data_IF_482129678691
#
_entry.id   IF_482129678691
#
_cell.length_a   1.000
_cell.length_b   1.000
_cell.length_c   1.000
_cell.angle_alpha   90.00
_cell.angle_beta   90.00
_cell.angle_gamma   90.00
#
_symmetry.space_group_name_H-M   'P 1'
#
loop_
_entity.id
_entity.type
_entity.pdbx_description
1 polymer ?
#
# COMPACT_ATOMS: atom_id res chain seq x y z
N UNK A 1 -20.04 -15.38 -34.63
CA UNK A 1 -19.36 -16.23 -33.42
C UNK A 1 -18.24 -17.00 -33.56
N UNK A 2 -17.10 -16.86 -34.27
CA UNK A 2 -15.56 -17.80 -34.47
C UNK A 2 -14.74 -16.38 -34.69
N UNK A 3 -15.34 -15.21 -35.10
CA UNK A 3 -14.64 -13.86 -34.66
C UNK A 3 -14.83 -13.21 -33.48
N UNK A 4 -15.82 -13.26 -32.62
CA UNK A 4 -16.20 -12.93 -31.86
C UNK A 4 -15.48 -13.45 -30.63
N UNK A 5 -15.55 -14.76 -30.38
CA UNK A 5 -14.58 -16.04 -29.80
C UNK A 5 -12.86 -15.28 -29.94
N UNK A 6 -12.33 -14.94 -30.70
CA UNK A 6 -11.04 -14.70 -30.96
C UNK A 6 -11.19 -12.92 -30.56
N UNK A 7 -11.90 -12.11 -30.78
CA UNK A 7 -11.86 -11.17 -30.10
C UNK A 7 -11.66 -11.11 -28.31
N UNK A 8 -12.30 -12.15 -27.76
CA UNK A 8 -12.47 -12.14 -26.15
C UNK A 8 -11.51 -13.16 -26.05
N UNK A 9 -10.83 -14.04 -26.76
CA UNK A 9 -9.64 -14.72 -26.50
C UNK A 9 -8.31 -13.55 -26.27
N UNK A 10 -8.21 -12.36 -27.63
CA UNK A 10 -7.57 -11.88 -27.24
C UNK A 10 -7.33 -10.37 -25.96
N UNK A 11 -8.66 -10.18 -25.79
CA UNK A 11 -8.84 -9.32 -25.04
C UNK A 11 -8.35 -10.03 -23.71
N UNK A 12 -9.13 -11.49 -23.07
CA UNK A 12 -8.46 -11.80 -22.31
C UNK A 12 -6.86 -12.08 -22.17
N UNK A 13 -6.26 -12.32 -22.97
CA UNK A 13 -4.65 -12.73 -22.82
C UNK A 13 -4.31 -11.16 -22.75
N UNK A 14 -4.52 -9.82 -23.25
CA UNK A 14 -3.96 -8.50 -23.30
C UNK A 14 -4.30 -8.32 -21.88
N UNK A 15 -5.15 -8.49 -21.07
CA UNK A 15 -5.79 -8.30 -19.68
C UNK A 15 -4.63 -8.88 -18.84
N UNK A 16 -4.31 -10.40 -19.40
CA UNK A 16 -3.75 -10.86 -18.65
C UNK A 16 -2.02 -10.84 -18.22
N UNK A 17 -1.64 -10.32 -19.62
CA UNK A 17 -0.76 -9.46 -19.98
C UNK A 17 -0.42 -8.04 -18.73
N UNK A 18 -1.32 -7.63 -18.92
CA UNK A 18 -1.51 -6.04 -18.04
C UNK A 18 -1.29 -6.46 -16.99
N UNK A 19 -2.27 -7.16 -16.33
CA UNK A 19 -2.02 -8.15 -15.05
C UNK A 19 -0.96 -8.24 -14.32
N UNK A 20 -0.32 -9.49 -15.05
CA UNK A 20 0.94 -9.91 -15.05
C UNK A 20 1.93 -8.63 -14.14
N UNK A 21 1.99 -7.33 -15.48
CA UNK A 21 3.17 -6.43 -15.24
C UNK A 21 2.71 -5.42 -13.94
N UNK A 22 1.15 -5.13 -13.92
CA UNK A 22 0.90 -4.56 -12.49
C UNK A 22 1.48 -5.42 -11.44
N UNK A 23 1.62 -6.68 -11.24
CA UNK A 23 1.41 -7.86 -10.25
C UNK A 23 3.44 -7.61 -10.12
N UNK A 24 3.70 -7.61 -11.26
CA UNK A 24 5.62 -7.39 -10.88
C UNK A 24 5.64 -6.00 -10.33
N UNK A 25 4.95 -5.09 -10.57
CA UNK A 25 5.11 -3.71 -9.96
C UNK A 25 4.80 -3.25 -8.56
N UNK A 26 3.67 -4.57 -8.16
CA UNK A 26 3.64 -4.71 -6.58
C UNK A 26 4.40 -5.15 -6.12
N UNK A 27 5.01 -6.77 -6.49
CA UNK A 27 6.40 -7.04 -6.27
C UNK A 27 7.96 -6.11 -6.13
N UNK A 28 8.07 -5.25 -7.06
CA UNK A 28 9.12 -4.39 -6.52
C UNK A 28 8.56 -3.44 -5.52
N UNK A 29 7.36 -2.99 -5.67
CA UNK A 29 7.40 -1.88 -4.39
C UNK A 29 7.47 -2.51 -3.07
N UNK A 30 6.57 -3.74 -2.78
CA UNK A 30 6.78 -4.36 -1.74
C UNK A 30 8.89 -4.70 -1.37
N UNK A 31 9.52 -5.51 -2.38
CA UNK A 31 10.97 -5.57 -2.24
C UNK A 31 11.77 -4.96 -1.84
N UNK A 32 11.61 -3.47 -2.48
CA UNK A 32 12.54 -2.10 -3.10
C UNK A 32 11.82 -1.41 -2.20
N UNK A 33 11.06 -0.53 -2.63
CA UNK A 33 10.18 0.86 -2.35
C UNK A 33 9.29 0.61 -0.78
N UNK A 34 8.41 -0.11 -0.17
CA UNK A 34 8.26 -0.29 1.51
C UNK A 34 8.93 -0.92 2.55
N UNK A 35 9.95 -1.08 2.01
CA UNK A 35 11.10 -1.87 3.24
C UNK A 35 12.03 -0.31 3.75
N UNK A 36 12.14 0.81 2.75
CA UNK A 36 13.05 1.84 2.25
C UNK A 36 12.00 3.09 2.42
N UNK A 37 10.73 2.88 2.57
CA UNK A 37 9.15 3.64 3.06
C UNK A 37 10.00 4.47 4.35
N UNK A 38 10.91 5.63 4.92
CA UNK A 38 10.84 5.83 6.01
C UNK A 38 9.32 6.54 6.08
N UNK A 39 8.86 5.69 7.04
CA UNK A 39 7.23 6.10 8.26
C UNK A 39 7.87 7.40 8.70
N UNK A 40 6.83 8.47 8.74
CA UNK A 40 7.05 9.76 9.33
C UNK A 40 7.64 9.51 10.57
N UNK A 41 8.76 10.17 10.65
CA UNK A 41 9.66 9.91 12.15
C UNK A 41 8.57 10.36 13.14
N UNK A 42 8.46 9.90 14.35
CA UNK A 42 7.51 10.65 15.38
C UNK A 42 8.51 11.77 16.08
N UNK A 43 8.18 12.72 16.33
CA UNK A 43 8.81 13.98 17.20
C UNK A 43 10.08 13.15 18.21
N UNK A 44 11.44 13.01 18.59
CA UNK A 44 12.03 12.94 19.62
C UNK A 44 11.74 13.31 20.61
N UNK A 45 11.85 12.17 21.76
CA UNK A 45 11.47 12.42 22.97
C UNK A 45 12.08 13.58 23.79
N UNK A 46 13.84 13.44 23.07
CA UNK A 46 14.39 14.82 23.76
C UNK A 46 13.66 16.04 23.90
N UNK A 47 13.39 16.54 22.55
CA UNK A 47 12.43 17.67 22.38
C UNK A 47 11.22 17.87 23.48
N UNK A 48 10.35 17.09 23.39
CA UNK A 48 9.10 16.94 24.91
C UNK A 48 10.01 17.40 26.02
N UNK A 49 11.37 16.53 26.68
CA UNK A 49 11.95 16.74 27.87
C UNK A 49 12.52 18.37 27.85
N UNK A 50 13.13 19.00 26.76
CA UNK A 50 13.24 20.49 26.70
C UNK A 50 12.45 21.68 26.71
N UNK A 51 11.03 21.52 26.13
CA UNK A 51 10.05 22.05 26.35
C UNK A 51 9.76 22.01 27.52
N UNK A 52 9.55 20.79 28.48
CA UNK A 52 9.07 20.80 29.46
C UNK A 52 10.40 21.35 30.71
N UNK A 53 11.43 21.35 30.46
CA UNK A 53 12.42 21.97 31.37
C UNK A 53 12.73 22.72 31.24
N UNK A 54 12.27 23.85 30.04
CA UNK A 54 12.27 25.52 29.85
C UNK A 54 11.75 25.81 30.85
N UNK A 55 12.66 27.52 30.81
CA UNK A 55 12.25 28.38 32.01
C UNK A 55 11.62 29.33 31.29
N UNK A 56 11.01 29.18 30.16
CA UNK A 56 10.00 30.07 29.39
C UNK A 56 9.06 30.67 29.82
N UNK A 57 8.07 31.66 29.33
CA UNK A 57 6.90 31.78 29.89
C UNK A 57 5.87 30.80 29.68
N UNK A 58 4.69 30.59 30.57
CA UNK A 58 4.15 28.92 30.85
C UNK A 58 3.18 29.22 29.13
N UNK A 59 2.66 30.67 28.78
CA UNK A 59 2.19 30.37 27.37
C UNK A 59 2.99 30.16 26.15
N UNK A 60 4.37 30.48 26.09
CA UNK A 60 4.84 29.77 25.15
C UNK A 60 5.17 27.95 24.93
N UNK A 61 5.27 27.89 26.13
CA UNK A 61 5.91 26.13 26.78
C UNK A 61 4.14 25.61 26.54
N UNK A 62 2.93 26.07 26.50
CA UNK A 62 1.93 25.46 27.05
C UNK A 62 1.87 25.20 25.11
N UNK A 63 2.02 26.51 24.59
CA UNK A 63 1.34 26.06 22.74
C UNK A 63 2.83 25.19 22.30
N UNK A 64 3.95 25.05 22.67
CA UNK A 64 5.01 23.85 22.02
C UNK A 64 4.80 22.39 22.36
N UNK A 65 4.23 22.25 24.11
CA UNK A 65 3.57 20.94 24.71
C UNK A 65 2.58 20.56 23.06
N UNK A 66 1.14 21.79 23.09
CA UNK A 66 0.26 21.34 21.75
C UNK A 66 1.25 20.88 20.60
N UNK A 67 1.57 21.48 20.03
CA UNK A 67 2.47 21.60 19.02
C UNK A 67 2.60 19.98 18.78
N UNK A 68 3.68 20.04 19.93
CA UNK A 68 4.30 18.71 19.71
C UNK A 68 3.66 17.46 19.93
N UNK A 69 2.19 17.44 20.58
CA UNK A 69 1.38 16.54 20.54
C UNK A 69 0.46 16.54 19.09
N UNK A 70 0.30 17.47 18.65
CA UNK A 70 -0.37 17.49 17.26
C UNK A 70 0.53 17.00 16.41
N UNK A 71 1.90 16.96 16.59
CA UNK A 71 2.75 16.55 15.53
C UNK A 71 2.80 15.13 15.56
N UNK A 72 2.87 14.43 16.66
CA UNK A 72 2.99 12.99 17.17
C UNK A 72 1.62 12.68 16.68
N UNK A 73 0.45 12.83 17.09
CA UNK A 73 -0.83 12.47 16.53
C UNK A 73 -0.84 12.24 14.81
N UNK A 74 -0.60 13.32 14.81
CA UNK A 74 -0.83 13.69 12.44
C UNK A 74 0.22 12.39 12.17
N UNK A 75 1.66 12.23 12.83
CA UNK A 75 2.76 11.59 12.37
C UNK A 75 1.98 10.13 12.43
N UNK A 76 0.94 9.17 13.63
CA UNK A 76 0.47 8.33 13.93
C UNK A 76 -0.41 7.92 13.09
N UNK A 77 -1.26 9.32 12.44
CA UNK A 77 -2.43 9.35 11.60
C UNK A 77 -2.44 8.98 10.30
N UNK A 78 -0.94 9.74 9.81
CA UNK A 78 -0.21 9.38 8.48
C UNK A 78 0.08 7.85 8.36
N UNK A 79 0.83 7.22 8.68
CA UNK A 79 1.52 6.02 9.23
C UNK A 79 0.67 5.11 8.76
N UNK A 80 -0.81 5.28 9.78
CA UNK A 80 -1.53 4.22 9.97
C UNK A 80 -2.32 4.21 8.49
N UNK A 81 -2.62 5.34 8.00
CA UNK A 81 -2.99 5.94 6.81
C UNK A 81 -1.98 5.05 5.30
N UNK A 82 -0.90 4.93 5.51
CA UNK A 82 0.37 4.56 4.49
C UNK A 82 0.16 2.93 4.85
N UNK A 83 0.12 2.57 6.03
CA UNK A 83 0.30 0.62 6.25
C UNK A 83 -1.24 0.21 5.64
N UNK A 84 -2.27 1.22 6.50
CA UNK A 84 -3.49 0.75 5.19
C UNK A 84 -3.92 1.25 3.73
N UNK A 85 -3.08 1.23 3.19
CA UNK A 85 -3.15 1.87 1.99
C UNK A 85 -1.92 0.38 1.13
N UNK A 86 -1.21 0.45 2.04
CA UNK A 86 -0.07 -0.71 1.70
C UNK A 86 -0.90 -2.27 1.65
N UNK A 87 -1.35 -2.38 2.50
CA UNK A 87 -2.17 -3.94 3.21
C UNK A 87 -3.22 -3.98 2.66
N UNK A 88 -4.35 -3.23 1.82
CA UNK A 88 -4.95 -3.04 0.64
C UNK A 88 -4.61 -3.29 -0.55
N UNK A 89 -3.19 -2.94 -0.98
CA UNK A 89 -3.07 -3.10 -2.51
C UNK A 89 -2.35 -4.27 -2.21
N UNK A 90 -1.84 -4.77 -1.06
CA UNK A 90 -1.33 -6.22 -1.10
C UNK A 90 -2.31 -7.38 -1.36
N UNK A 91 -3.55 -7.08 -0.35
CA UNK A 91 -5.23 -8.09 -0.71
C UNK A 91 -5.57 -8.07 -1.64
N UNK A 92 -5.89 -6.45 -2.61
CA UNK A 92 -6.46 -6.93 -3.97
C UNK A 92 -5.71 -7.47 -4.69
N UNK A 93 -3.98 -7.17 -4.80
CA UNK A 93 -3.55 -8.24 -5.99
C UNK A 93 -3.19 -9.39 -5.46
N UNK A 94 -3.30 -9.99 -3.89
CA UNK A 94 -3.49 -11.37 -3.76
C UNK A 94 -4.51 -12.33 -4.38
N UNK A 95 -5.69 -11.19 -3.59
CA UNK A 95 -7.10 -11.81 -4.16
C UNK A 95 -7.13 -12.20 -5.81
N UNK A 96 -6.93 -10.96 -6.54
CA UNK A 96 -6.52 -11.05 -8.11
C UNK A 96 -6.01 -11.82 -8.65
N UNK A 97 -5.12 -12.47 -7.80
CA UNK A 97 -4.01 -13.45 -8.23
C UNK A 97 -4.84 -14.99 -8.20
N UNK A 98 -5.38 -14.74 -7.05
CA UNK A 98 -6.29 -16.24 -6.83
C UNK A 98 -7.23 -16.51 -7.74
N UNK A 99 -7.63 -15.46 -8.15
CA UNK A 99 -9.27 -15.66 -9.18
C UNK A 99 -8.36 -15.44 -10.96
N UNK A 100 -7.21 -14.93 -11.03
CA UNK A 100 -6.43 -15.21 -12.17
C UNK A 100 -6.31 -16.42 -12.45
N UNK A 101 -5.73 -17.08 -11.52
CA UNK A 101 -5.27 -18.60 -11.67
C UNK A 101 -6.12 -19.68 -11.43
N UNK A 102 -7.84 -19.21 -10.88
CA UNK A 102 -8.28 -20.14 -11.06
C UNK A 102 -9.42 -19.77 -12.44
N UNK A 103 -9.34 -18.81 -13.01
CA UNK A 103 -9.62 -18.95 -14.56
C UNK A 103 -8.28 -19.74 -15.09
N UNK A 104 -7.18 -19.25 -15.24
CA UNK A 104 -6.26 -20.03 -16.15
C UNK A 104 -6.40 -21.66 -15.84
N UNK A 105 -6.58 -22.09 -14.95
CA UNK A 105 -7.55 -23.67 -14.37
C UNK A 105 -8.42 -23.62 -15.00
N UNK A 106 -9.80 -23.08 -14.81
CA UNK A 106 -10.12 -23.45 -15.67
C UNK A 106 -10.34 -23.92 -17.65
N UNK A 107 -9.89 -22.80 -17.74
CA UNK A 107 -9.37 -22.79 -19.35
C UNK A 107 -8.58 -24.26 -19.73
N UNK A 108 -7.50 -24.30 -18.78
CA UNK A 108 -6.53 -25.87 -19.16
C UNK A 108 -8.17 -27.25 -19.15
N UNK A 109 -8.52 -26.74 -17.64
CA UNK A 109 -9.56 -28.16 -17.36
C UNK A 109 -10.41 -27.84 -18.83
N UNK A 110 -10.97 -26.93 -19.65
CA UNK A 110 -11.79 -26.85 -20.49
C UNK A 110 -11.20 -27.36 -22.13
N UNK A 111 -9.68 -26.91 -21.68
CA UNK A 111 -8.95 -27.15 -23.32
C UNK A 111 -8.50 -28.76 -23.32
N UNK A 112 -8.61 -29.50 -21.91
CA UNK A 112 -8.40 -30.94 -21.63
C UNK A 112 -9.53 -31.67 -22.26
N UNK A 113 -10.69 -31.28 -22.02
CA UNK A 113 -12.38 -31.98 -22.09
C UNK A 113 -12.55 -32.06 -23.32
N UNK A 114 -12.39 -31.09 -24.39
CA UNK A 114 -12.22 -30.45 -25.77
C UNK A 114 -11.27 -31.71 -26.42
#
# INVERSE_FOLDING_TARGET
MRKLIQVLLWVNGLSALTYVILFLGVIYLDLTVFPQWEVLSQPPQVVLNLIQASSDQSGLKDVALLLHEHLVDQTTVINGIIDSIIFWIRAHFLLSLCLFSANLFLIFKLKKSN
#
